data_IF_251018374905
#
_entry.id   IF_251018374905
#
_cell.length_a   1.000
_cell.length_b   1.000
_cell.length_c   1.000
_cell.angle_alpha   90.00
_cell.angle_beta   90.00
_cell.angle_gamma   90.00
#
_symmetry.space_group_name_H-M   'P 1'
#
loop_
_entity.id
_entity.type
_entity.pdbx_description
1 polymer ?
#
# COMPACT_ATOMS: atom_id res chain seq x y z
N UNK A 1 -10.39 31.31 0.17
CA UNK A 1 -9.49 31.56 0.02
C UNK A 1 -9.03 33.25 0.20
N UNK A 2 -8.67 33.80 0.64
CA UNK A 2 -8.78 35.52 1.13
C UNK A 2 -7.74 35.76 -0.57
N UNK A 3 -8.16 36.90 -1.51
CA UNK A 3 -7.34 37.42 -2.42
C UNK A 3 -7.17 36.40 -3.40
N UNK A 4 -7.41 35.48 -3.76
CA UNK A 4 -7.09 34.36 -4.82
C UNK A 4 -5.94 33.69 -4.38
N UNK A 5 -5.51 33.83 -3.21
CA UNK A 5 -3.78 33.05 -3.01
C UNK A 5 -4.27 31.38 -2.83
N UNK A 6 -3.06 30.87 -3.38
CA UNK A 6 -2.66 29.64 -3.35
C UNK A 6 -2.94 29.14 -1.97
N UNK A 7 -3.44 27.59 -1.38
CA UNK A 7 -3.64 26.99 -0.32
C UNK A 7 -3.16 25.67 -0.67
N UNK A 8 -3.00 25.17 0.46
CA UNK A 8 -2.29 23.52 0.58
C UNK A 8 -3.74 23.09 1.53
N UNK A 9 -4.02 22.08 0.86
CA UNK A 9 -4.89 21.18 1.98
C UNK A 9 -3.77 20.24 2.41
N UNK A 10 -3.76 19.85 3.63
CA UNK A 10 -3.01 18.61 4.00
C UNK A 10 -3.76 17.38 4.85
N UNK A 11 -3.62 16.41 4.68
CA UNK A 11 -5.06 15.48 4.96
C UNK A 11 -3.71 14.03 5.74
N UNK A 12 -4.08 13.70 6.78
CA UNK A 12 -2.86 12.67 7.67
C UNK A 12 -4.27 11.66 7.91
N UNK A 13 -4.42 10.39 7.58
CA UNK A 13 -5.18 9.06 7.92
C UNK A 13 -3.98 8.52 8.56
N UNK A 14 -4.62 8.24 9.98
CA UNK A 14 -4.34 7.67 11.25
C UNK A 14 -5.30 6.27 11.40
N UNK A 15 -4.49 5.74 13.16
CA UNK A 15 -5.79 5.07 13.35
C UNK A 15 -6.17 6.13 14.15
N UNK A 16 -7.42 5.67 15.09
CA UNK A 16 -8.14 6.11 15.90
C UNK A 16 -7.58 6.60 17.07
N UNK A 17 -6.89 5.71 17.35
CA UNK A 17 -6.51 5.86 18.28
C UNK A 17 -5.25 6.71 18.88
N UNK A 18 -4.31 7.05 17.70
CA UNK A 18 -3.65 8.19 17.45
C UNK A 18 -4.01 9.21 16.36
N UNK A 19 -5.08 9.54 16.76
CA UNK A 19 -5.49 10.46 16.51
C UNK A 19 -4.91 11.90 16.85
N UNK A 20 -5.10 11.76 18.27
CA UNK A 20 -4.35 12.83 19.35
C UNK A 20 -2.67 13.02 18.96
N UNK A 21 -2.13 11.81 19.01
CA UNK A 21 0.17 12.10 18.61
C UNK A 21 -0.25 12.75 17.75
N UNK A 22 -1.36 12.73 16.50
CA UNK A 22 -0.81 13.14 15.07
C UNK A 22 -1.13 14.50 15.07
N UNK A 23 -2.58 14.95 15.64
CA UNK A 23 -3.04 16.17 15.78
C UNK A 23 -1.85 16.59 16.96
N UNK A 24 -1.12 16.82 17.63
CA UNK A 24 0.13 17.85 18.47
C UNK A 24 1.16 17.62 17.22
N UNK A 25 1.27 16.85 16.43
CA UNK A 25 2.19 17.11 15.71
C UNK A 25 2.29 17.77 14.64
N UNK A 26 1.17 17.49 14.08
CA UNK A 26 0.70 18.88 13.06
C UNK A 26 0.40 20.37 13.62
N UNK A 27 0.14 20.30 14.87
CA UNK A 27 0.14 21.43 15.60
C UNK A 27 2.04 21.76 15.48
N UNK A 28 2.40 21.05 15.68
CA UNK A 28 3.86 21.50 16.11
C UNK A 28 4.70 21.56 15.18
N UNK A 29 4.56 20.75 13.88
CA UNK A 29 5.68 20.64 12.83
C UNK A 29 4.92 21.88 11.23
N UNK A 30 3.91 22.57 11.53
CA UNK A 30 3.04 23.49 10.42
C UNK A 30 2.52 24.64 11.63
N UNK A 31 1.72 25.58 10.62
CA UNK A 31 1.41 26.64 11.34
C UNK A 31 0.36 26.88 11.52
N UNK A 32 -0.85 25.81 11.78
CA UNK A 32 -2.31 25.66 11.48
C UNK A 32 -2.36 26.19 13.09
N UNK A 33 -3.78 26.56 13.29
CA UNK A 33 -4.21 26.73 14.42
C UNK A 33 -5.54 25.76 14.75
N UNK A 34 -5.89 25.17 13.87
CA UNK A 34 -6.82 24.20 13.62
C UNK A 34 -7.08 23.07 12.56
N UNK A 35 -7.43 21.87 13.33
CA UNK A 35 -7.12 20.31 12.71
C UNK A 35 -8.48 19.78 12.42
N UNK A 36 -8.94 19.52 11.20
CA UNK A 36 -10.15 18.49 11.52
C UNK A 36 -10.18 17.25 11.43
N UNK A 37 -11.21 16.42 12.12
CA UNK A 37 -11.23 15.23 12.30
C UNK A 37 -11.91 14.85 11.78
N UNK A 38 -12.31 13.57 11.53
CA UNK A 38 -12.93 12.57 10.87
C UNK A 38 -12.78 11.11 10.62
N UNK A 39 -14.22 10.74 11.34
CA UNK A 39 -13.81 9.39 11.89
C UNK A 39 -14.45 8.40 10.47
N UNK A 40 -13.73 7.48 9.89
CA UNK A 40 -13.90 7.34 8.68
C UNK A 40 -14.43 5.29 9.06
N UNK A 41 -15.50 4.63 8.60
CA UNK A 41 -14.88 3.06 8.12
C UNK A 41 -14.42 2.97 6.78
N UNK A 42 -14.17 1.67 6.33
CA UNK A 42 -13.40 1.31 4.98
C UNK A 42 -14.11 -0.29 4.95
N UNK A 43 -14.26 -0.32 3.87
CA UNK A 43 -14.56 -1.91 3.50
C UNK A 43 -13.06 -2.61 3.10
N UNK A 44 -12.64 -4.08 3.42
CA UNK A 44 -11.57 -4.50 3.38
C UNK A 44 -11.45 -5.50 2.70
N UNK A 45 -11.00 -6.54 1.21
CA UNK A 45 -10.62 -7.74 1.86
C UNK A 45 -9.61 -8.53 2.67
N UNK A 46 -10.27 -9.93 2.78
CA UNK A 46 -9.28 -10.54 4.04
C UNK A 46 -7.73 -10.53 2.86
N UNK A 47 -7.02 -10.46 3.49
CA UNK A 47 -5.22 -10.52 2.71
C UNK A 47 -4.54 -11.88 3.38
N UNK A 48 -3.93 -12.70 3.35
CA UNK A 48 -2.93 -13.12 3.18
C UNK A 48 -1.78 -12.76 2.08
N UNK A 49 -0.34 -13.40 2.74
CA UNK A 49 0.23 -13.89 2.06
C UNK A 49 1.55 -14.76 1.84
N UNK A 50 1.73 -15.89 0.87
CA UNK A 50 2.36 -16.73 0.28
C UNK A 50 2.91 -17.11 -0.32
N UNK A 51 4.57 -17.39 -0.30
CA UNK A 51 5.45 -17.40 -0.80
C UNK A 51 4.86 -18.87 -2.37
N UNK A 52 4.87 -18.14 -3.86
CA UNK A 52 4.46 -19.27 -4.74
C UNK A 52 6.24 -19.96 -5.70
N UNK A 53 6.68 -20.90 -5.60
CA UNK A 53 8.15 -21.35 -6.39
C UNK A 53 7.77 -21.04 -8.13
N UNK A 54 8.60 -20.67 -8.26
CA UNK A 54 8.62 -20.12 -9.34
C UNK A 54 10.25 -20.61 -10.28
N UNK A 55 10.66 -20.83 -11.35
CA UNK A 55 12.08 -21.27 -12.09
C UNK A 55 12.85 -20.50 -11.44
N UNK A 56 12.67 -19.21 -11.49
CA UNK A 56 13.72 -17.59 -10.82
C UNK A 56 13.77 -17.87 -9.32
N UNK A 57 13.41 -18.87 -8.45
CA UNK A 57 13.17 -18.18 -7.48
C UNK A 57 11.33 -18.42 -6.61
N UNK A 58 11.51 -18.26 -5.64
CA UNK A 58 10.52 -17.61 -4.56
C UNK A 58 9.65 -16.29 -4.49
N UNK A 59 8.76 -16.14 -4.98
CA UNK A 59 8.10 -14.93 -5.04
C UNK A 59 6.80 -15.14 -4.22
N UNK A 60 6.75 -13.59 -3.16
CA UNK A 60 5.91 -13.91 -2.03
C UNK A 60 4.45 -12.95 -3.18
N UNK A 61 3.79 -13.62 -2.89
CA UNK A 61 2.10 -13.71 -3.59
C UNK A 61 0.90 -12.58 -2.42
N UNK A 62 0.10 -11.50 -2.46
CA UNK A 62 -0.64 -11.21 -1.68
C UNK A 62 -1.86 -11.85 -2.31
N UNK A 63 -2.47 -12.51 -1.20
CA UNK A 63 -4.06 -12.99 -1.99
C UNK A 63 -4.78 -12.18 -0.89
N UNK A 64 -5.94 -11.45 -1.89
CA UNK A 64 -7.55 -10.62 -1.57
C UNK A 64 -8.51 -11.31 -1.56
N UNK A 65 -9.64 -11.73 -0.69
CA UNK A 65 -10.49 -12.56 -0.98
C UNK A 65 -11.77 -11.36 0.13
N UNK A 66 -12.66 -11.91 -0.70
CA UNK A 66 -14.07 -11.47 -0.03
C UNK A 66 -14.93 -10.60 -0.67
N UNK A 67 -16.24 -11.06 -0.32
CA UNK A 67 -17.07 -9.83 -1.54
C UNK A 67 -17.39 -10.41 -2.54
N UNK A 68 -17.32 -11.97 -2.39
CA UNK A 68 -17.56 -12.68 -4.23
C UNK A 68 -16.61 -12.65 -5.39
N UNK A 69 -15.16 -12.05 -4.84
CA UNK A 69 -13.86 -11.74 -5.72
C UNK A 69 -12.75 -12.03 -4.56
N UNK A 70 -11.82 -12.65 -5.86
CA UNK A 70 -10.48 -13.42 -5.71
C UNK A 70 -9.47 -12.58 -6.59
N UNK A 71 -8.41 -12.41 -5.38
CA UNK A 71 -7.43 -11.30 -5.85
C UNK A 71 -5.85 -11.61 -5.91
N UNK A 72 -4.99 -11.95 -6.37
CA UNK A 72 -3.38 -12.35 -6.02
C UNK A 72 -3.24 -11.81 -6.88
N UNK A 73 -2.10 -10.58 -6.29
CA UNK A 73 -0.77 -10.28 -6.71
C UNK A 73 0.70 -10.15 -6.68
N UNK A 74 1.89 -10.46 -7.65
CA UNK A 74 2.90 -10.92 -6.92
C UNK A 74 3.73 -9.78 -5.93
N UNK A 75 4.45 -9.47 -5.41
CA UNK A 75 5.11 -8.55 -4.34
C UNK A 75 6.02 -7.72 -5.82
N UNK A 76 6.26 -6.81 -5.76
CA UNK A 76 6.85 -6.09 -6.83
C UNK A 76 8.77 -6.15 -6.74
N UNK A 77 9.06 -6.34 -4.88
CA UNK A 77 10.45 -6.87 -4.67
C UNK A 77 10.77 -7.96 -4.68
N UNK A 78 9.98 -8.56 -4.76
CA UNK A 78 10.20 -10.09 -4.76
C UNK A 78 10.36 -10.19 -6.05
N UNK A 79 9.91 -10.17 -7.39
CA UNK A 79 9.74 -10.14 -8.90
C UNK A 79 11.18 -9.45 -9.30
N UNK A 80 11.44 -8.44 -8.44
CA UNK A 80 12.79 -7.44 -8.91
C UNK A 80 14.10 -8.10 -8.90
N UNK A 81 13.96 -9.07 -7.08
CA UNK A 81 14.83 -9.47 -6.82
C UNK A 81 15.19 -10.92 -7.88
N UNK A 82 13.97 -11.51 -7.81
CA UNK A 82 14.74 -12.70 -8.90
C UNK A 82 14.93 -12.49 -10.36
N UNK A 83 14.44 -11.65 -10.76
CA UNK A 83 14.27 -10.77 -12.45
C UNK A 83 15.97 -10.72 -12.16
N UNK A 84 16.57 -9.91 -11.63
CA UNK A 84 18.02 -9.27 -11.54
C UNK A 84 19.30 -10.70 -11.55
N UNK A 85 18.53 -11.66 -9.90
CA UNK A 85 19.20 -12.90 -9.91
C UNK A 85 19.40 -13.82 -10.99
N UNK A 86 18.79 -13.86 -11.75
CA UNK A 86 18.42 -14.52 -13.15
C UNK A 86 18.48 -14.27 -14.14
N UNK A 87 19.01 -12.65 -14.10
CA UNK A 87 19.26 -11.90 -15.71
C UNK A 87 18.10 -11.74 -16.43
N UNK A 88 17.23 -12.05 -16.41
CA UNK A 88 16.35 -12.15 -17.17
C UNK A 88 14.88 -10.64 -16.99
N UNK A 89 13.86 -10.27 -17.92
CA UNK A 89 13.24 -9.50 -17.41
C UNK A 89 12.13 -9.31 -16.99
N UNK A 90 12.14 -8.44 -15.83
CA UNK A 90 10.92 -8.01 -15.04
C UNK A 90 9.75 -9.23 -15.28
N UNK A 91 9.18 -8.40 -16.75
CA UNK A 91 7.91 -9.45 -16.75
C UNK A 91 7.89 -11.13 -17.13
N UNK A 92 9.13 -11.32 -17.54
CA UNK A 92 9.26 -12.75 -17.63
C UNK A 92 9.04 -13.36 -16.24
N UNK A 93 9.56 -12.75 -14.97
CA UNK A 93 9.58 -13.37 -14.25
C UNK A 93 7.93 -13.72 -12.95
N UNK A 94 7.20 -12.43 -13.40
CA UNK A 94 5.70 -12.04 -13.01
C UNK A 94 4.94 -12.20 -13.62
N UNK A 95 5.21 -12.81 -15.06
CA UNK A 95 4.15 -13.85 -15.73
C UNK A 95 4.24 -15.34 -15.35
N UNK A 96 5.73 -16.00 -14.66
CA UNK A 96 5.91 -17.21 -14.35
C UNK A 96 5.41 -17.39 -13.35
N UNK A 97 5.31 -16.22 -12.47
CA UNK A 97 4.84 -16.40 -11.16
C UNK A 97 3.18 -16.62 -11.37
N UNK A 98 2.86 -15.53 -12.02
CA UNK A 98 1.10 -15.90 -12.29
C UNK A 98 0.85 -17.02 -12.69
N UNK A 99 1.45 -18.16 -13.49
CA UNK A 99 0.82 -19.08 -14.11
C UNK A 99 1.56 -20.71 -12.65
N UNK A 100 1.91 -19.98 -11.59
CA UNK A 100 2.13 -21.08 -10.61
C UNK A 100 1.59 -20.47 -9.45
N UNK A 101 0.38 -19.63 -9.58
CA UNK A 101 -0.61 -19.53 -8.77
C UNK A 101 -1.73 -20.30 -8.65
#
# INVERSE_FOLDING_TARGET
MKKNRPAVLLTCLCKTADADRFAALLFRETATIGVRRRDCSRYTLDRRLEPVTTPYGDVTVKYAEGYGVKKAKPEYEDVVRCAEAAGVPFETVYRETLKNL
#
